data_IF_541352105407
#
_entry.id   IF_541352105407
#
_cell.length_a   1.000
_cell.length_b   1.000
_cell.length_c   1.000
_cell.angle_alpha   90.00
_cell.angle_beta   90.00
_cell.angle_gamma   90.00
#
_symmetry.space_group_name_H-M   'P 1'
#
loop_
_entity.id
_entity.type
_entity.pdbx_description
1 polymer ?
#
# COMPACT_ATOMS: atom_id res chain seq x y z
N UNK A 1 10.46 9.24 -12.12
CA UNK A 1 10.63 9.04 -10.40
C UNK A 1 9.26 8.13 -10.68
N UNK A 2 9.34 6.48 -9.85
CA UNK A 2 8.15 6.03 -9.70
C UNK A 2 7.37 6.46 -8.81
N UNK A 3 6.04 6.37 -8.47
CA UNK A 3 5.43 7.11 -7.85
C UNK A 3 4.51 5.42 -6.69
N UNK A 4 4.67 5.69 -5.65
CA UNK A 4 4.26 5.10 -4.64
C UNK A 4 2.80 5.50 -3.70
N UNK A 5 2.15 4.72 -3.22
CA UNK A 5 1.69 4.95 -2.63
C UNK A 5 1.13 4.77 -1.13
N UNK A 6 1.25 5.25 0.02
CA UNK A 6 1.78 4.82 0.80
C UNK A 6 0.41 4.73 2.03
N UNK A 7 -0.37 3.93 2.29
CA UNK A 7 -1.28 3.74 3.28
C UNK A 7 -1.28 3.55 4.55
N UNK A 8 -1.05 4.27 5.76
CA UNK A 8 -0.80 3.61 7.08
C UNK A 8 -1.57 4.90 7.88
N UNK A 9 -2.10 3.89 9.05
CA UNK A 9 -3.72 4.72 9.45
C UNK A 9 -2.76 5.44 11.48
N UNK A 10 -1.57 6.22 10.89
CA UNK A 10 -1.26 7.46 11.74
C UNK A 10 0.03 7.74 11.05
N UNK A 11 -0.19 9.40 11.72
CA UNK A 11 0.80 10.66 10.66
C UNK A 11 2.01 10.25 10.46
N UNK A 12 2.28 10.02 11.97
CA UNK A 12 3.92 9.83 11.98
C UNK A 12 4.76 9.20 11.41
N UNK A 13 3.96 7.61 12.01
CA UNK A 13 4.32 6.00 11.59
C UNK A 13 4.31 6.25 9.55
N UNK A 14 3.51 6.72 9.20
CA UNK A 14 3.24 6.79 7.77
C UNK A 14 4.45 7.84 7.13
N UNK A 15 4.80 8.64 7.47
CA UNK A 15 6.21 9.68 7.18
C UNK A 15 7.14 8.87 7.43
N UNK A 16 7.33 8.32 9.28
CA UNK A 16 8.76 7.39 9.02
C UNK A 16 8.77 6.57 7.72
N UNK A 17 8.10 5.88 7.61
CA UNK A 17 7.91 4.58 6.28
C UNK A 17 8.10 5.28 5.13
N UNK A 18 7.61 6.63 4.71
CA UNK A 18 8.04 6.89 3.26
C UNK A 18 9.22 7.41 3.44
N UNK A 19 10.15 7.55 4.41
CA UNK A 19 11.71 8.44 4.17
C UNK A 19 12.32 7.72 3.50
N UNK A 20 12.60 6.15 3.71
CA UNK A 20 13.70 5.16 3.37
C UNK A 20 13.00 5.11 1.74
N UNK A 21 11.76 5.01 1.07
CA UNK A 21 11.17 4.86 -0.13
C UNK A 21 11.39 5.79 -0.80
N UNK A 22 11.40 7.20 -0.07
CA UNK A 22 11.66 8.95 -0.87
C UNK A 22 13.49 8.71 -1.15
N UNK A 23 14.06 8.26 -0.02
CA UNK A 23 15.55 8.35 -0.23
C UNK A 23 16.03 7.57 -1.43
N UNK A 24 15.20 6.03 -1.39
CA UNK A 24 15.55 5.78 -2.71
C UNK A 24 15.13 5.60 -4.28
N UNK A 25 14.57 6.68 -4.27
CA UNK A 25 14.01 7.69 -5.46
C UNK A 25 12.77 7.16 -5.65
N UNK A 26 12.05 7.19 -4.61
CA UNK A 26 10.26 7.42 -4.98
C UNK A 26 9.66 8.44 -4.41
N UNK A 27 8.46 8.62 -5.60
CA UNK A 27 7.32 9.88 -5.20
C UNK A 27 6.23 9.14 -4.64
N UNK A 28 6.59 9.17 -3.14
CA UNK A 28 5.68 8.42 -2.09
C UNK A 28 4.65 9.54 -1.81
N UNK A 29 3.28 9.23 -2.02
CA UNK A 29 1.98 10.23 -1.78
C UNK A 29 1.56 9.40 -0.13
N UNK A 30 1.37 10.35 0.95
CA UNK A 30 0.88 9.38 2.72
C UNK A 30 -0.35 9.49 2.33
N UNK A 31 -1.21 8.48 2.71
CA UNK A 31 -2.77 8.62 3.23
C UNK A 31 -2.39 8.14 4.56
N UNK A 32 -3.33 8.78 5.23
CA UNK A 32 -3.01 8.12 7.15
C UNK A 32 -4.47 8.34 8.18
N UNK A 33 -5.62 9.07 7.17
CA UNK A 33 -6.74 9.32 7.81
C UNK A 33 -8.38 8.53 7.49
N UNK A 34 -8.29 8.42 6.06
CA UNK A 34 -9.46 7.80 4.98
C UNK A 34 -8.58 7.36 4.16
N UNK A 35 -9.64 6.29 4.19
CA UNK A 35 -9.35 5.13 3.13
C UNK A 35 -10.66 5.71 1.62
N UNK A 36 -11.39 6.65 1.62
CA UNK A 36 -12.25 6.90 0.33
C UNK A 36 -11.00 7.92 0.03
N UNK A 37 -10.43 9.24 0.63
CA UNK A 37 -9.39 10.14 0.32
C UNK A 37 -8.19 9.10 -0.28
N UNK A 38 -7.53 7.94 0.22
CA UNK A 38 -6.55 6.97 -0.03
C UNK A 38 -7.12 6.75 -1.97
N UNK A 39 -8.54 6.42 -2.07
CA UNK A 39 -9.48 6.04 -3.08
C UNK A 39 -9.30 6.72 -4.23
N UNK A 40 -9.57 8.14 -3.46
CA UNK A 40 -9.34 9.20 -4.96
C UNK A 40 -8.59 10.15 -5.17
N UNK A 41 -7.23 9.71 -4.82
CA UNK A 41 -6.39 10.18 -4.89
C UNK A 41 -5.51 9.37 -5.41
N UNK A 42 -5.57 7.90 -5.77
CA UNK A 42 -5.08 6.73 -6.48
C UNK A 42 -5.66 7.06 -7.76
N UNK A 43 -7.02 6.68 -7.98
CA UNK A 43 -7.77 7.01 -9.06
C UNK A 43 -7.42 8.51 -9.96
N UNK A 44 -7.35 9.40 -8.82
CA UNK A 44 -6.95 10.73 -9.75
C UNK A 44 -5.63 10.51 -10.42
N UNK A 45 -4.85 10.38 -9.95
CA UNK A 45 -3.31 9.84 -10.43
C UNK A 45 -2.60 8.68 -9.67
N UNK A 46 -2.97 7.54 -10.82
CA UNK A 46 -2.41 6.04 -10.12
C UNK A 46 -1.08 6.03 -9.96
N UNK A 47 -0.81 5.46 -8.92
CA UNK A 47 0.68 4.90 -8.55
C UNK A 47 1.15 3.90 -9.50
N UNK A 48 2.36 3.20 -9.37
CA UNK A 48 3.21 2.40 -9.76
C UNK A 48 2.42 0.79 -8.48
N UNK A 49 2.57 1.25 -7.72
CA UNK A 49 1.88 0.46 -6.67
C UNK A 49 1.60 0.97 -5.46
N UNK A 50 1.04 0.14 -4.70
CA UNK A 50 0.25 0.72 -3.29
C UNK A 50 0.40 -0.27 -2.58
N UNK A 51 0.67 0.27 -1.11
CA UNK A 51 1.15 -0.02 -0.12
C UNK A 51 0.46 0.14 0.94
N UNK A 52 0.19 -0.87 1.64
CA UNK A 52 -0.86 -0.48 2.97
C UNK A 52 -0.71 -1.40 3.91
N UNK A 53 -0.42 -0.70 4.89
CA UNK A 53 -0.11 -1.42 6.46
C UNK A 53 -0.89 -1.89 7.20
N UNK A 54 -0.62 -3.23 7.83
CA UNK A 54 -1.71 -3.98 8.39
C UNK A 54 -1.40 -3.66 9.76
N UNK A 55 -0.80 -2.68 10.21
CA UNK A 55 -0.17 -2.47 12.15
C UNK A 55 -0.99 -2.50 12.47
N UNK A 56 -2.27 -2.12 12.19
CA UNK A 56 -2.78 -0.59 13.06
C UNK A 56 -4.92 -1.05 12.82
N UNK A 57 -4.96 -0.79 11.17
CA UNK A 57 -6.69 -0.91 11.39
C UNK A 57 -6.37 -1.90 10.17
N UNK A 58 -6.23 -3.74 10.21
CA UNK A 58 -6.36 -4.05 8.91
C UNK A 58 -7.50 -4.49 8.15
N UNK A 59 -8.78 -4.18 8.76
CA UNK A 59 -10.00 -4.45 8.22
C UNK A 59 -10.11 -2.83 6.85
N UNK A 60 -9.69 -1.78 7.75
CA UNK A 60 -10.12 -0.39 6.56
C UNK A 60 -8.85 -0.71 5.41
N UNK A 61 -7.83 -1.07 5.82
CA UNK A 61 -6.42 -1.01 4.34
C UNK A 61 -6.96 -2.54 3.45
N UNK A 62 -7.64 -3.58 4.39
CA UNK A 62 -8.27 -4.54 3.19
C UNK A 62 -9.45 -3.65 2.88
N UNK A 63 -10.24 -3.05 3.03
CA UNK A 63 -11.33 -2.47 2.45
C UNK A 63 -10.62 -1.57 1.26
N UNK A 64 -9.76 -0.75 1.30
CA UNK A 64 -9.04 0.22 0.59
C UNK A 64 -9.17 -0.47 -0.83
N UNK A 65 -8.22 -1.86 -0.62
CA UNK A 65 -7.21 -2.65 -1.64
C UNK A 65 -8.86 -3.60 -2.44
N UNK A 66 -10.08 -3.84 -1.89
CA UNK A 66 -11.01 -4.57 -2.41
C UNK A 66 -11.76 -3.67 -3.35
N UNK A 67 -12.15 -2.16 -3.07
CA UNK A 67 -12.20 -1.26 -3.62
C UNK A 67 -11.40 -1.06 -4.88
N UNK A 68 -10.13 -0.83 -4.32
CA UNK A 68 -9.31 -0.85 -5.32
C UNK A 68 -9.45 -1.75 -6.68
N UNK A 69 -9.19 -3.20 -6.11
CA UNK A 69 -9.33 -4.35 -7.19
C UNK A 69 -10.71 -4.30 -7.75
N UNK A 70 -11.54 -3.90 -7.41
CA UNK A 70 -13.22 -4.29 -7.97
C UNK A 70 -13.14 -3.20 -8.67
N UNK A 71 -12.28 -1.77 -8.93
CA UNK A 71 -12.16 -0.48 -9.78
C UNK A 71 -11.43 -0.51 -11.12
N UNK A 72 -12.36 -0.61 -12.42
CA UNK A 72 -11.75 -0.77 -13.61
C UNK A 72 -10.21 0.08 -13.86
N UNK A 73 -10.40 1.61 -12.95
CA UNK A 73 -9.32 2.61 -13.18
C UNK A 73 -8.37 1.99 -12.75
N UNK A 74 -8.34 1.32 -11.29
CA UNK A 74 -7.47 0.51 -10.64
C UNK A 74 -6.99 -0.94 -9.87
N UNK A 75 -7.84 -1.45 -10.73
CA UNK A 75 -7.66 -3.12 -10.90
C UNK A 75 -6.23 -3.85 -11.33
N UNK A 76 -5.77 -2.81 -11.91
CA UNK A 76 -4.24 -3.18 -12.66
C UNK A 76 -3.04 -2.78 -11.42
N UNK A 77 -3.15 -2.16 -10.74
CA UNK A 77 -2.59 -1.55 -9.44
C UNK A 77 -1.64 -2.54 -8.71
N UNK A 78 -0.95 -2.67 -8.66
CA UNK A 78 -0.52 -3.96 -7.84
C UNK A 78 -0.60 -3.21 -5.96
N UNK A 79 -0.95 -4.04 -5.33
CA UNK A 79 -0.99 -3.54 -3.99
C UNK A 79 -0.48 -4.88 -3.00
N UNK A 80 0.38 -4.08 -1.92
CA UNK A 80 1.01 -4.58 -1.14
C UNK A 80 1.08 -4.56 0.35
N UNK A 81 0.21 -5.63 1.10
CA UNK A 81 0.45 -5.06 2.29
C UNK A 81 1.40 -5.43 3.07
N UNK A 82 1.81 -4.20 4.42
CA UNK A 82 3.22 -4.73 4.50
C UNK A 82 2.79 -4.68 6.19
N UNK A 83 3.45 -5.99 6.94
CA UNK A 83 3.32 -6.18 8.59
C UNK A 83 1.81 -6.71 9.11
N UNK A 84 1.68 -6.51 10.77
CA UNK A 84 0.39 -6.66 10.67
C UNK A 84 0.75 -8.06 11.53
N UNK A 85 -0.25 -8.20 12.20
CA UNK A 85 -0.75 -9.54 13.40
C UNK A 85 -0.96 -10.79 12.37
N UNK A 86 -0.20 -12.02 12.54
CA UNK A 86 -0.28 -13.27 11.78
C UNK A 86 -1.79 -13.79 11.27
N UNK A 87 -2.72 -13.64 12.48
CA UNK A 87 -3.92 -14.24 12.57
C UNK A 87 -4.64 -12.92 11.56
N UNK A 88 -4.45 -11.76 11.77
CA UNK A 88 -5.21 -10.63 10.94
C UNK A 88 -4.70 -10.73 9.23
N UNK A 89 -3.36 -10.73 9.15
CA UNK A 89 -3.09 -11.06 7.91
C UNK A 89 -3.97 -12.33 7.12
N UNK A 90 -4.05 -13.52 7.70
CA UNK A 90 -4.49 -14.74 6.94
C UNK A 90 -6.07 -14.43 6.76
N UNK A 91 -6.86 -13.23 7.50
CA UNK A 91 -8.07 -12.87 7.25
C UNK A 91 -8.07 -12.38 6.43
N UNK A 92 -6.80 -11.19 6.18
CA UNK A 92 -7.01 -10.34 4.94
C UNK A 92 -7.17 -11.42 3.62
N UNK A 93 -5.93 -12.00 3.55
CA UNK A 93 -5.31 -12.78 2.95
C UNK A 93 -6.35 -14.04 1.88
N UNK A 94 -7.28 -14.20 3.00
CA UNK A 94 -8.63 -15.05 2.54
C UNK A 94 -9.03 -14.13 1.83
N UNK A 95 -9.52 -13.20 1.95
CA UNK A 95 -10.74 -11.59 1.44
C UNK A 95 -9.87 -11.50 0.13
N UNK A 96 -8.32 -11.19 -0.42
CA UNK A 96 -7.68 -10.54 -1.22
C UNK A 96 -6.65 -11.23 -1.12
N UNK A 97 -6.78 -12.90 -2.42
CA UNK A 97 -5.48 -13.74 -2.43
C UNK A 97 -4.25 -13.18 -3.51
N UNK A 98 -5.45 -11.96 -4.07
CA UNK A 98 -4.38 -11.71 -5.48
C UNK A 98 -3.13 -10.60 -4.89
N UNK A 99 -3.18 -9.92 -3.90
CA UNK A 99 -2.24 -9.39 -3.08
C UNK A 99 -0.88 -9.81 -2.84
N UNK A 100 0.14 -8.62 -3.22
CA UNK A 100 1.25 -9.52 -2.22
C UNK A 100 1.50 -8.97 -0.64
N UNK A 101 1.54 -10.05 0.17
CA UNK A 101 1.75 -9.97 1.55
C UNK A 101 3.41 -9.87 2.09
N UNK A 102 4.05 -8.93 2.45
CA UNK A 102 5.50 -9.33 2.83
C UNK A 102 5.39 -8.20 3.84
N UNK A 103 6.94 -8.41 4.77
CA UNK A 103 7.21 -7.88 5.89
C UNK A 103 7.76 -6.59 5.14
N UNK A 104 8.03 -5.70 6.55
CA UNK A 104 8.85 -3.94 5.70
C UNK A 104 10.04 -4.56 5.35
N UNK A 105 11.13 -5.20 6.36
CA UNK A 105 12.47 -5.41 6.03
C UNK A 105 12.66 -6.17 4.28
N UNK A 106 11.60 -6.81 3.26
CA UNK A 106 11.15 -7.13 2.45
C UNK A 106 10.87 -5.92 0.94
N UNK A 107 10.90 -4.97 1.95
CA UNK A 107 9.76 -4.12 1.10
C UNK A 107 10.66 -3.76 -0.33
N UNK A 108 12.04 -3.37 0.50
CA UNK A 108 12.59 -1.95 -0.46
C UNK A 108 13.18 -3.22 -1.88
N UNK A 109 13.27 -3.96 -1.43
CA UNK A 109 13.33 -5.67 -2.29
C UNK A 109 12.36 -5.73 -3.55
N UNK A 110 11.26 -5.87 -3.16
CA UNK A 110 10.14 -5.91 -4.01
C UNK A 110 10.22 -4.40 -4.55
N UNK A 111 10.27 -3.65 -4.35
CA UNK A 111 10.30 -2.27 -5.08
C UNK A 111 11.27 -1.80 -5.83
N UNK A 112 12.58 -2.48 -6.13
CA UNK A 112 13.79 -2.45 -6.59
C UNK A 112 13.07 -2.87 -8.25
N UNK A 113 12.33 -4.04 -7.91
CA UNK A 113 11.60 -4.58 -9.50
C UNK A 113 10.92 -3.52 -10.40
N UNK A 114 10.47 -2.35 -9.48
CA UNK A 114 9.69 -0.81 -10.42
C UNK A 114 10.59 0.26 -10.83
N UNK A 115 11.99 -0.13 -10.44
CA UNK A 115 12.86 0.84 -10.67
C UNK A 115 13.69 0.43 -11.48
N UNK A 116 13.61 -0.61 -12.57
CA UNK A 116 14.41 -1.47 -13.20
C UNK A 116 13.92 -1.25 -14.94
N UNK A 117 13.10 -0.72 -14.59
CA UNK A 117 12.36 -0.61 -16.31
C UNK A 117 12.83 0.81 -16.83
#
# INVERSE_FOLDING_TARGET
MPRAFLVHWNKEEVLEKARPLRAAGWSVVCEHGDGEVAFKSIREKPPEVVIIHLSRLPSHGARVAEVLQQTKATHEIPIVFVDGEPDKIAKVQQKIPNATYLQSMHLDKFLQRFMKA
#
